data_IF_462699900296
#
_entry.id   IF_462699900296
#
_cell.length_a   1.000
_cell.length_b   1.000
_cell.length_c   1.000
_cell.angle_alpha   90.00
_cell.angle_beta   90.00
_cell.angle_gamma   90.00
#
_symmetry.space_group_name_H-M   'P 1'
#
loop_
_entity.id
_entity.type
_entity.pdbx_description
1 polymer ?
#
# COMPACT_ATOMS: atom_id res chain seq x y z
N UNK A 1 8.51 2.92 13.13
CA UNK A 1 6.91 3.07 12.87
C UNK A 1 6.33 1.73 13.12
N UNK A 2 7.24 0.39 12.73
CA UNK A 2 6.51 -0.79 12.93
C UNK A 2 7.53 -1.70 13.86
N UNK A 3 7.69 -1.42 15.13
CA UNK A 3 8.72 -2.45 15.82
C UNK A 3 7.36 -2.92 16.69
N UNK A 4 7.45 -4.11 16.77
CA UNK A 4 6.60 -4.42 17.90
C UNK A 4 5.40 -5.22 17.07
N UNK A 5 5.09 -5.10 15.79
CA UNK A 5 4.01 -4.96 14.94
C UNK A 5 4.70 -6.96 14.40
N UNK A 6 3.64 -7.52 14.92
CA UNK A 6 3.84 -9.23 14.05
C UNK A 6 3.30 -8.86 12.86
N UNK A 7 4.28 -9.34 11.83
CA UNK A 7 4.04 -9.30 10.34
C UNK A 7 2.60 -9.90 9.49
N UNK A 8 1.56 -9.62 8.90
CA UNK A 8 1.11 -10.61 8.36
C UNK A 8 1.89 -12.04 7.63
N UNK A 9 1.14 -12.91 7.56
CA UNK A 9 1.59 -13.77 6.88
C UNK A 9 1.20 -14.12 5.43
N UNK A 10 1.51 -14.27 4.33
CA UNK A 10 0.95 -14.39 2.86
C UNK A 10 1.69 -15.58 2.11
N UNK A 11 1.34 -16.22 1.19
CA UNK A 11 1.80 -17.02 0.11
C UNK A 11 2.84 -15.77 -0.92
N UNK A 12 3.65 -16.43 -1.36
CA UNK A 12 4.41 -16.19 -2.89
C UNK A 12 3.39 -15.71 -3.69
N UNK A 13 3.56 -14.84 -4.22
CA UNK A 13 2.55 -13.99 -5.12
C UNK A 13 1.35 -13.66 -4.50
N UNK A 14 0.92 -14.10 -3.41
CA UNK A 14 -0.26 -13.83 -3.15
C UNK A 14 -1.17 -12.41 -2.93
N UNK A 15 -2.42 -11.88 -3.53
CA UNK A 15 -3.32 -11.45 -3.89
C UNK A 15 -3.35 -10.02 -2.62
N UNK A 16 -2.99 -8.85 -2.48
CA UNK A 16 -3.06 -7.47 -1.48
C UNK A 16 -3.98 -6.62 -1.97
N UNK A 17 -5.25 -6.88 -1.70
CA UNK A 17 -6.12 -5.98 -2.23
C UNK A 17 -6.74 -4.63 -1.06
N UNK A 18 -6.41 -3.62 -2.10
CA UNK A 18 -6.69 -1.94 -0.89
C UNK A 18 -8.23 -1.82 -0.44
N UNK A 19 -8.70 -1.20 0.29
CA UNK A 19 -10.27 -0.93 -0.33
C UNK A 19 -10.45 0.27 0.93
N UNK A 20 -11.39 1.33 0.76
CA UNK A 20 -11.87 2.09 1.90
C UNK A 20 -13.25 2.16 1.83
N UNK A 21 -13.65 1.90 3.48
CA UNK A 21 -15.00 1.96 3.94
C UNK A 21 -15.90 2.91 3.23
N UNK A 22 -15.23 4.73 3.89
CA UNK A 22 -15.35 5.53 3.02
C UNK A 22 -15.69 6.23 1.80
N UNK A 23 -17.00 7.02 1.60
CA UNK A 23 -17.34 7.19 0.16
C UNK A 23 -17.15 8.51 0.21
N UNK A 24 -16.85 9.71 -1.06
CA UNK A 24 -16.30 8.46 -2.12
C UNK A 24 -14.88 7.88 -1.59
N UNK A 25 -14.94 6.96 -2.83
CA UNK A 25 -13.42 6.56 -2.41
C UNK A 25 -12.01 7.44 -3.02
N UNK A 26 -10.69 6.91 -2.50
CA UNK A 26 -9.83 8.54 -2.86
C UNK A 26 -9.77 8.36 -4.97
N UNK A 27 -9.06 9.37 -5.28
CA UNK A 27 -9.01 9.21 -6.45
C UNK A 27 -7.86 8.83 -7.25
N UNK A 28 -6.55 8.96 -5.88
CA UNK A 28 -5.72 8.49 -6.37
C UNK A 28 -4.82 7.62 -4.78
N UNK A 29 -3.88 6.61 -5.53
CA UNK A 29 -3.67 5.95 -4.35
C UNK A 29 -2.14 5.22 -4.85
N UNK A 30 -1.20 5.11 -3.67
CA UNK A 30 0.11 5.34 -3.77
C UNK A 30 0.54 3.86 -3.29
N UNK A 31 1.15 2.98 -3.64
CA UNK A 31 1.84 2.09 -3.14
C UNK A 31 3.38 2.45 -2.94
N UNK A 32 4.15 2.11 -2.29
CA UNK A 32 5.27 2.20 -1.91
C UNK A 32 6.04 0.79 -1.23
N UNK A 33 7.11 0.12 -1.79
CA UNK A 33 7.82 -0.96 -0.79
C UNK A 33 8.85 0.02 -0.01
N UNK A 34 9.45 -0.27 1.06
CA UNK A 34 10.61 0.05 1.54
C UNK A 34 11.75 -1.28 1.41
N UNK A 35 12.83 -0.64 0.67
CA UNK A 35 14.14 -1.46 0.29
C UNK A 35 14.80 -0.93 0.34
N UNK A 36 15.82 -1.50 1.80
CA UNK A 36 16.55 -0.64 2.21
C UNK A 36 16.85 1.34 2.44
N UNK A 37 17.50 2.09 2.34
CA UNK A 37 17.27 3.31 1.76
C UNK A 37 16.65 3.84 1.11
N UNK A 38 15.77 2.57 0.55
CA UNK A 38 15.02 3.33 -0.90
C UNK A 38 13.30 2.98 -1.34
N UNK A 39 12.84 3.38 -1.46
CA UNK A 39 11.71 3.21 -1.94
C UNK A 39 11.09 2.70 -3.13
N UNK A 40 10.43 1.53 -3.74
CA UNK A 40 10.39 1.52 -4.60
C UNK A 40 8.75 1.62 -4.79
N UNK A 41 8.20 2.42 -6.07
CA UNK A 41 6.62 2.35 -6.26
C UNK A 41 6.16 1.02 -6.66
N UNK A 42 4.77 0.61 -6.45
CA UNK A 42 4.49 -0.48 -6.45
C UNK A 42 3.09 -0.43 -7.11
N UNK A 43 3.10 -0.99 -8.66
CA UNK A 43 1.74 -0.63 -9.69
C UNK A 43 0.69 -1.64 -9.26
N UNK A 44 -0.33 -0.58 -9.34
CA UNK A 44 -2.00 -1.28 -8.40
C UNK A 44 -2.15 -1.63 -10.00
N UNK A 45 -2.87 -2.72 -9.89
CA UNK A 45 -3.97 -3.33 -11.12
C UNK A 45 -5.42 -3.25 -10.63
N UNK A 46 -6.44 -2.63 -10.42
CA UNK A 46 -7.91 -2.85 -9.39
C UNK A 46 -7.76 -2.54 -8.48
N UNK A 47 -7.40 -1.75 -7.96
CA UNK A 47 -6.78 -1.96 -6.25
C UNK A 47 -5.85 -2.95 -5.62
N UNK A 48 -5.27 -3.62 -5.95
CA UNK A 48 -4.71 -4.63 -5.80
C UNK A 48 -3.33 -5.16 -6.23
N UNK A 49 -2.26 -5.75 -5.76
CA UNK A 49 -1.22 -5.76 -6.19
C UNK A 49 -0.81 -6.96 -5.77
N UNK A 50 0.34 -8.01 -6.21
CA UNK A 50 0.93 -9.14 -5.89
C UNK A 50 2.10 -8.84 -5.05
N UNK A 51 2.06 -9.83 -3.88
CA UNK A 51 3.40 -10.00 -2.98
C UNK A 51 4.79 -10.59 -3.70
N UNK A 52 5.79 -10.01 -3.61
CA UNK A 52 7.06 -10.70 -4.00
C UNK A 52 6.65 -12.30 -3.64
N UNK A 53 7.54 -12.72 -4.74
CA UNK A 53 7.86 -14.49 -5.47
C UNK A 53 9.05 -14.88 -3.90
N UNK A 54 9.49 -13.59 -3.61
CA UNK A 54 10.86 -14.21 -3.13
C UNK A 54 10.51 -13.80 -0.97
N UNK A 55 10.84 -15.38 -0.24
CA UNK A 55 10.50 -15.34 1.13
C UNK A 55 11.47 -14.57 1.32
N UNK A 56 10.23 -13.44 2.42
CA UNK A 56 11.09 -12.27 3.44
C UNK A 56 9.92 -11.62 3.93
N UNK A 57 10.56 -10.59 4.76
CA UNK A 57 9.41 -9.44 5.40
C UNK A 57 9.87 -8.58 4.56
N UNK A 58 8.69 -7.91 4.35
CA UNK A 58 8.48 -6.82 3.18
C UNK A 58 7.73 -5.46 3.87
N UNK A 59 7.78 -4.68 4.17
CA UNK A 59 7.54 -3.04 4.77
C UNK A 59 6.77 -2.23 3.45
N UNK A 60 5.67 -2.04 3.73
CA UNK A 60 4.81 -1.19 2.79
C UNK A 60 4.88 0.40 3.44
N UNK A 61 4.15 1.21 2.29
CA UNK A 61 3.38 2.52 2.70
C UNK A 61 2.06 2.73 1.79
N UNK A 62 1.43 2.95 2.10
CA UNK A 62 -0.18 2.43 1.53
C UNK A 62 -0.45 4.05 1.75
N UNK A 63 -0.63 5.43 0.45
CA UNK A 63 -0.89 6.85 0.70
C UNK A 63 -2.41 7.15 -0.49
N UNK A 64 -3.61 7.67 0.58
CA UNK A 64 -4.45 7.72 -0.84
C UNK A 64 -4.85 9.07 -0.37
N UNK A 65 -5.62 9.72 -1.71
CA UNK A 65 -5.27 11.02 -2.43
C UNK A 65 -6.82 11.71 -2.50
N UNK A 66 -7.71 12.62 -1.55
CA UNK A 66 -9.08 13.27 -2.23
C UNK A 66 -8.94 14.29 -2.71
N UNK A 67 -9.46 14.53 -4.11
CA UNK A 67 -8.97 15.93 -4.76
C UNK A 67 -10.53 16.15 -5.37
N UNK A 68 -10.01 17.63 -5.46
CA UNK A 68 -11.69 18.43 -6.62
C UNK A 68 -11.63 17.57 -7.72
N UNK A 69 -12.83 17.56 -8.37
CA UNK A 69 -13.30 17.40 -9.88
C UNK A 69 -11.92 17.88 -11.05
N UNK A 70 -11.39 19.33 -10.66
CA UNK A 70 -10.25 19.47 -12.00
C UNK A 70 -8.79 18.76 -11.17
N UNK A 71 -8.85 17.93 -9.92
CA UNK A 71 -7.41 17.21 -9.61
C UNK A 71 -6.73 18.59 -8.75
N UNK A 72 -7.17 20.27 -8.79
CA UNK A 72 -6.31 20.72 -8.45
C UNK A 72 -6.19 20.86 -7.13
N UNK A 73 -6.87 20.60 -6.28
CA UNK A 73 -6.61 21.02 -4.68
C UNK A 73 -7.19 19.82 -3.80
N UNK A 74 -6.77 19.70 -2.87
CA UNK A 74 -6.45 18.79 -1.89
C UNK A 74 -7.76 18.88 -1.20
N UNK A 75 -8.31 17.77 -0.95
CA UNK A 75 -9.70 17.31 -0.02
C UNK A 75 -9.59 16.67 1.25
N UNK A 76 -8.41 16.17 1.25
CA UNK A 76 -8.09 15.35 2.49
C UNK A 76 -6.73 14.12 1.94
N UNK A 77 -6.06 13.65 2.62
CA UNK A 77 -5.13 12.32 2.09
C UNK A 77 -5.50 11.85 4.01
N UNK A 78 -4.77 10.29 3.54
CA UNK A 78 -4.13 9.28 4.57
C UNK A 78 -3.02 8.69 3.98
N UNK A 79 -2.14 8.16 5.13
CA UNK A 79 -1.33 7.29 4.91
C UNK A 79 -1.41 6.35 5.92
N UNK A 80 -1.28 5.23 5.49
CA UNK A 80 -1.18 3.77 6.27
C UNK A 80 0.52 2.89 5.90
N UNK A 81 1.04 2.40 7.20
CA UNK A 81 2.55 1.62 6.57
C UNK A 81 1.99 0.15 7.69
N UNK A 82 2.07 -0.98 6.77
CA UNK A 82 2.26 -2.34 6.39
C UNK A 82 3.23 -3.08 6.68
N UNK A 83 3.24 -4.33 7.42
CA UNK A 83 4.40 -5.22 7.15
C UNK A 83 3.52 -6.94 6.94
N UNK A 84 4.23 -7.41 5.92
CA UNK A 84 4.49 -8.83 5.47
C UNK A 84 5.26 -9.83 5.60
N UNK A 85 4.91 -10.56 5.46
CA UNK A 85 5.93 -11.84 5.58
C UNK A 85 5.52 -12.78 4.66
N UNK A 86 6.14 -12.98 3.85
CA UNK A 86 6.41 -14.29 2.73
C UNK A 86 6.83 -15.58 2.79
N UNK A 87 6.23 -16.62 3.42
CA UNK A 87 7.03 -17.78 3.38
C UNK A 87 5.84 -19.19 2.64
#
# INVERSE_FOLDING_TARGET
>A
MLQGVTPTVITPEGDIAVSFAYKPAPKRLNIQQFFDDKTLQIPLKNDSFNAPNEQGTYYYEISAFWTTDDGKFSLGDTSAVFVIEVR
#
